data_IF_923927380974
#
_entry.id   IF_923927380974
#
_cell.length_a   1.000
_cell.length_b   1.000
_cell.length_c   1.000
_cell.angle_alpha   90.00
_cell.angle_beta   90.00
_cell.angle_gamma   90.00
#
_symmetry.space_group_name_H-M   'P 1'
#
loop_
_entity.id
_entity.type
_entity.pdbx_description
1 polymer ?
#
# COMPACT_ATOMS: atom_id res chain seq x y z
N UNK A 1 -7.22 -20.82 -10.77
CA UNK A 1 -7.07 -20.50 -12.06
C UNK A 1 -8.19 -19.24 -12.70
N UNK A 2 -7.55 -17.98 -12.66
CA UNK A 2 -8.50 -16.96 -12.44
C UNK A 2 -7.93 -15.70 -12.28
N UNK A 3 -8.05 -14.64 -12.42
CA UNK A 3 -7.88 -12.96 -12.17
C UNK A 3 -7.24 -13.04 -10.26
N UNK A 4 -6.32 -12.37 -10.12
CA UNK A 4 -5.70 -12.01 -9.28
C UNK A 4 -5.86 -10.67 -8.48
N UNK A 5 -6.86 -10.30 -8.10
CA UNK A 5 -7.13 -8.48 -7.32
C UNK A 5 -6.27 -8.50 -5.69
N UNK A 6 -5.30 -7.96 -5.86
CA UNK A 6 -4.35 -7.31 -5.56
C UNK A 6 -4.57 -6.04 -4.58
N UNK A 7 -5.38 -5.69 -3.57
CA UNK A 7 -5.59 -4.82 -2.85
C UNK A 7 -4.35 -4.41 -1.48
N UNK A 8 -3.59 -3.42 -2.66
CA UNK A 8 -2.54 -2.23 -1.49
C UNK A 8 -2.46 -1.35 -2.29
N UNK A 9 -1.72 -0.35 -1.35
CA UNK A 9 -1.44 1.31 -1.53
C UNK A 9 -0.08 1.05 -2.98
N UNK A 10 -0.83 2.03 -4.05
CA UNK A 10 -0.18 2.10 -5.17
C UNK A 10 1.06 3.25 -4.87
N UNK A 11 1.10 3.87 -3.71
CA UNK A 11 2.57 4.82 -2.89
C UNK A 11 3.52 3.62 -2.13
N UNK A 12 2.79 2.07 -1.85
CA UNK A 12 3.62 1.63 -1.51
C UNK A 12 4.45 0.96 -2.38
N UNK A 13 6.04 1.42 -2.55
CA UNK A 13 6.86 0.44 -3.52
C UNK A 13 7.24 -0.86 -3.20
N UNK A 14 7.51 -0.62 -2.04
CA UNK A 14 8.11 -2.23 -1.58
C UNK A 14 7.04 -3.32 -1.87
N UNK A 15 5.50 -2.78 -1.62
CA UNK A 15 4.64 -3.79 -1.97
C UNK A 15 4.73 -3.83 -3.57
N UNK A 16 4.60 -3.24 -3.86
CA UNK A 16 4.56 -3.28 -5.55
C UNK A 16 5.88 -4.27 -6.63
N UNK A 17 7.04 -3.93 -5.76
CA UNK A 17 8.05 -4.80 -5.73
C UNK A 17 7.81 -6.27 -5.73
N UNK A 18 6.86 -6.85 -4.42
CA UNK A 18 6.71 -8.12 -4.18
C UNK A 18 5.36 -8.35 -4.67
N UNK A 19 4.82 -7.53 -5.05
CA UNK A 19 3.67 -8.33 -5.84
C UNK A 19 3.95 -8.62 -7.27
N UNK A 20 4.67 -7.55 -8.26
CA UNK A 20 5.39 -7.87 -9.06
C UNK A 20 6.50 -9.17 -8.82
N UNK A 21 7.20 -9.62 -8.20
CA UNK A 21 7.86 -10.63 -8.08
C UNK A 21 7.23 -11.97 -7.90
N UNK A 22 5.90 -11.67 -7.20
CA UNK A 22 4.84 -13.04 -7.16
C UNK A 22 4.17 -13.34 -8.55
N UNK A 23 4.04 -12.43 -8.94
CA UNK A 23 3.19 -12.22 -10.06
C UNK A 23 4.37 -13.07 -11.40
N UNK A 24 5.27 -12.90 -11.25
CA UNK A 24 6.48 -13.27 -12.43
C UNK A 24 6.79 -14.91 -12.15
N UNK A 25 6.94 -15.03 -10.53
CA UNK A 25 6.98 -16.31 -10.07
C UNK A 25 6.10 -17.62 -10.66
N UNK A 26 4.85 -16.80 -10.34
CA UNK A 26 3.54 -17.40 -10.93
C UNK A 26 3.25 -17.94 -12.61
N UNK A 27 4.25 -17.03 -12.86
CA UNK A 27 4.02 -16.89 -14.76
C UNK A 27 3.02 -15.82 -14.73
N UNK A 28 2.30 -14.92 -14.21
CA UNK A 28 1.86 -13.72 -14.74
C UNK A 28 2.76 -12.76 -14.53
N UNK A 29 1.58 -11.48 -15.80
CA UNK A 29 2.06 -10.18 -15.96
C UNK A 29 1.29 -9.36 -14.33
N UNK A 30 2.15 -8.41 -13.79
CA UNK A 30 1.62 -7.43 -13.30
C UNK A 30 1.04 -6.29 -13.89
N UNK A 31 -0.45 -5.97 -13.27
CA UNK A 31 -0.80 -4.84 -13.98
C UNK A 31 -1.24 -3.96 -12.79
N UNK A 32 -0.76 -2.74 -13.22
CA UNK A 32 -1.42 -1.43 -12.70
C UNK A 32 -2.07 -0.49 -13.06
N UNK A 33 -2.36 0.69 -12.21
CA UNK A 33 -2.92 1.85 -12.79
C UNK A 33 -1.84 2.57 -13.04
N UNK A 34 -2.79 3.59 -13.78
CA UNK A 34 -2.01 4.57 -14.67
C UNK A 34 -0.60 5.42 -13.56
N UNK A 35 -1.63 6.01 -12.25
CA UNK A 35 -1.03 6.37 -11.37
C UNK A 35 -0.18 5.59 -10.40
N UNK A 36 -0.13 4.75 -10.07
CA UNK A 36 1.27 3.97 -9.90
C UNK A 36 2.03 3.88 -10.18
N UNK A 37 1.60 3.32 -11.75
CA UNK A 37 2.55 3.11 -13.00
C UNK A 37 3.42 4.66 -13.14
N UNK A 38 3.20 5.96 -12.97
CA UNK A 38 3.50 7.39 -12.75
C UNK A 38 4.78 7.24 -11.44
N UNK A 39 3.98 7.38 -10.07
CA UNK A 39 4.78 7.36 -9.12
C UNK A 39 6.29 6.07 -9.18
N UNK A 40 5.87 4.99 -9.69
CA UNK A 40 7.27 4.30 -9.87
C UNK A 40 8.01 4.54 -11.04
N UNK A 41 7.50 5.29 -12.28
CA UNK A 41 8.41 5.91 -12.73
C UNK A 41 8.96 7.24 -12.65
N UNK A 42 8.62 7.80 -11.85
CA UNK A 42 9.24 9.24 -10.96
C UNK A 42 10.10 8.80 -10.32
N UNK A 43 10.05 7.96 -9.59
CA UNK A 43 11.08 7.87 -8.03
C UNK A 43 11.81 6.97 -8.70
N UNK A 44 11.87 5.92 -9.89
CA UNK A 44 12.32 5.46 -10.61
C UNK A 44 14.13 5.70 -10.20
N UNK A 45 14.56 6.34 -10.33
CA UNK A 45 16.35 6.74 -9.67
C UNK A 45 16.42 6.18 -8.08
N UNK A 46 15.15 5.98 -7.30
CA UNK A 46 15.36 5.86 -5.73
C UNK A 46 16.33 4.25 -5.94
N UNK A 47 15.56 3.08 -6.82
CA UNK A 47 15.85 1.90 -6.76
C UNK A 47 15.75 0.94 -8.14
N UNK A 48 16.67 0.44 -8.91
CA UNK A 48 16.68 -0.20 -10.03
C UNK A 48 15.14 -1.57 -9.96
N UNK A 49 15.00 -1.75 -9.04
CA UNK A 49 14.14 -3.05 -8.32
C UNK A 49 12.43 -2.66 -8.32
N UNK A 50 12.41 -1.67 -8.68
CA UNK A 50 10.71 -0.36 -8.87
C UNK A 50 10.18 -1.18 -10.13
N UNK A 51 9.08 -2.10 -10.24
CA UNK A 51 8.46 -2.17 -11.44
C UNK A 51 8.25 -0.84 -12.42
N UNK A 52 8.49 -1.11 -13.94
CA UNK A 52 8.37 0.25 -14.59
C UNK A 52 7.24 -0.36 -15.79
N UNK A 53 7.25 0.59 -16.38
CA UNK A 53 5.79 0.24 -16.96
C UNK A 53 6.11 -0.15 -18.46
N UNK A 54 7.77 0.02 -19.17
CA UNK A 54 8.19 -0.64 -19.85
C UNK A 54 9.13 -1.95 -19.63
N UNK A 55 8.57 -2.56 -18.70
CA UNK A 55 9.08 -4.10 -18.01
C UNK A 55 8.49 -4.87 -18.53
N UNK A 56 9.36 -6.26 -18.93
CA UNK A 56 8.57 -7.79 -19.18
C UNK A 56 7.65 -8.10 -18.23
N UNK A 57 6.47 -8.47 -18.50
CA UNK A 57 5.52 -8.63 -17.20
C UNK A 57 4.86 -7.70 -16.78
N UNK A 58 5.00 -6.72 -17.08
CA UNK A 58 4.34 -5.29 -16.46
C UNK A 58 3.09 -5.02 -17.79
N UNK A 59 1.99 -4.28 -17.21
CA UNK A 59 1.02 -4.03 -17.99
C UNK A 59 0.07 -2.75 -17.23
N UNK A 60 -0.51 -1.62 -17.92
CA UNK A 60 -0.87 -0.45 -17.06
C UNK A 60 -2.21 0.04 -17.66
N UNK A 61 -3.23 -0.37 -17.07
CA UNK A 61 -4.91 -0.29 -17.03
C UNK A 61 -5.07 0.95 -16.86
N UNK A 62 -5.66 1.84 -17.48
CA UNK A 62 -5.75 3.15 -17.82
C UNK A 62 -7.36 3.60 -17.07
N UNK A 63 -7.59 4.63 -16.18
CA UNK A 63 -8.86 5.01 -15.94
C UNK A 63 -9.03 6.21 -16.68
N UNK A 64 -10.04 6.37 -16.74
CA UNK A 64 -10.22 8.07 -16.95
C UNK A 64 -9.73 8.98 -16.23
N UNK A 65 -10.10 9.16 -14.92
CA UNK A 65 -9.73 10.19 -14.28
C UNK A 65 -7.82 10.83 -14.06
N UNK A 66 -7.05 9.57 -14.29
CA UNK A 66 -6.07 9.56 -14.29
C UNK A 66 -5.33 9.63 -15.91
N UNK A 67 -5.61 9.69 -16.74
CA UNK A 67 -5.42 9.91 -17.99
C UNK A 67 -5.68 11.28 -18.08
N UNK A 68 -6.94 11.89 -18.14
CA UNK A 68 -6.93 13.31 -18.24
C UNK A 68 -5.98 14.13 -17.59
N UNK A 69 -5.76 14.25 -15.98
CA UNK A 69 -4.90 14.84 -15.15
C UNK A 69 -3.61 14.77 -15.90
N UNK A 70 -3.07 13.43 -16.26
CA UNK A 70 -1.95 13.10 -16.41
C UNK A 70 -1.17 14.34 -17.83
N UNK A 71 -2.95 13.75 -19.41
CA UNK A 71 -2.89 14.66 -20.14
C UNK A 71 -2.18 16.39 -20.02
N UNK A 72 -2.79 16.70 -18.90
CA UNK A 72 -2.37 18.49 -18.28
C UNK A 72 -0.68 18.19 -18.00
N UNK A 73 -0.77 17.40 -17.58
CA UNK A 73 1.11 17.65 -16.40
C UNK A 73 1.93 16.89 -17.36
N UNK A 74 1.80 15.46 -17.75
CA UNK A 74 3.03 15.03 -18.58
C UNK A 74 2.66 14.32 -19.53
N UNK A 75 1.87 14.76 -20.78
CA UNK A 75 1.77 13.95 -22.25
C UNK A 75 3.12 12.78 -22.58
N UNK A 76 4.05 13.04 -22.00
CA UNK A 76 5.38 12.70 -22.64
C UNK A 76 5.53 11.04 -21.80
N UNK A 77 5.37 11.08 -20.07
CA UNK A 77 4.67 9.79 -19.80
C UNK A 77 3.37 8.85 -20.65
N UNK A 78 2.45 9.89 -20.34
CA UNK A 78 1.09 9.07 -21.55
C UNK A 78 1.99 8.44 -22.88
N UNK A 79 2.89 9.24 -23.70
CA UNK A 79 2.83 8.80 -25.22
C UNK A 79 3.52 7.37 -24.61
N UNK A 80 4.66 7.21 -23.36
CA UNK A 80 5.43 5.92 -23.59
C UNK A 80 4.58 4.66 -22.61
N UNK A 81 3.97 5.11 -21.72
CA UNK A 81 2.69 4.03 -21.44
C UNK A 81 1.92 3.40 -22.19
N UNK A 82 1.48 3.90 -22.98
CA UNK A 82 0.43 3.43 -23.96
C UNK A 82 1.15 1.74 -24.84
N UNK A 83 2.44 2.00 -24.67
CA UNK A 83 2.94 0.34 -25.15
C UNK A 83 2.46 -0.28 -24.61
N UNK A 84 2.25 0.04 -23.26
CA UNK A 84 1.88 -1.48 -21.88
C UNK A 84 0.55 -1.39 -21.91
N UNK A 85 -0.24 -0.12 -22.08
CA UNK A 85 -1.77 -0.59 -22.02
C UNK A 85 -2.55 -1.86 -22.24
N UNK A 86 -3.46 -1.94 -21.24
CA UNK A 86 -4.29 -3.37 -21.26
C UNK A 86 -5.32 -2.88 -21.28
N UNK A 87 -6.51 -3.48 -22.40
CA UNK A 87 -7.77 -3.74 -22.50
C UNK A 87 -8.44 -4.36 -21.56
N UNK A 88 -9.94 -3.75 -20.87
CA UNK A 88 -10.54 -4.83 -19.78
C UNK A 88 -11.15 -6.34 -20.36
N UNK A 89 -11.25 -6.15 -22.09
CA UNK A 89 -10.94 -7.31 -22.50
C UNK A 89 -10.00 -8.12 -22.01
N UNK A 90 -8.98 -8.25 -22.33
CA UNK A 90 -7.73 -9.06 -22.18
C UNK A 90 -7.97 -9.89 -20.54
N UNK A 91 -8.29 -8.86 -19.68
CA UNK A 91 -8.43 -8.75 -17.61
C UNK A 91 -9.26 -9.85 -18.09
N UNK A 92 -10.55 -9.99 -18.71
CA UNK A 92 -11.53 -10.50 -18.52
C UNK A 92 -11.94 -11.98 -19.13
N UNK A 93 -11.10 -12.14 -20.03
CA UNK A 93 -10.66 -13.57 -21.42
C UNK A 93 -9.35 -14.18 -20.64
N UNK A 94 -8.24 -13.47 -20.49
CA UNK A 94 -7.19 -14.07 -20.19
C UNK A 94 -6.58 -13.91 -18.54
N UNK A 95 -7.78 -13.60 -17.35
CA UNK A 95 -7.58 -13.44 -16.13
C UNK A 95 -6.21 -14.48 -15.76
N UNK A 96 -6.19 -15.41 -15.73
CA UNK A 96 -5.62 -16.57 -15.32
C UNK A 96 -3.91 -15.89 -15.62
N UNK A 97 -3.54 -14.94 -16.22
CA UNK A 97 -2.26 -14.23 -17.11
C UNK A 97 -2.17 -13.03 -16.11
N UNK A 98 -2.38 -12.65 -15.01
CA UNK A 98 -2.44 -11.52 -14.56
C UNK A 98 -2.77 -11.62 -13.07
N UNK A 99 -2.15 -10.62 -12.28
CA UNK A 99 -1.89 -9.76 -11.08
C UNK A 99 -1.98 -8.41 -10.91
N UNK A 100 -3.48 -7.94 -10.88
CA UNK A 100 -4.44 -6.40 -10.70
C UNK A 100 -3.98 -6.13 -9.49
N UNK A 101 -2.94 -4.87 -9.14
CA UNK A 101 -3.07 -4.10 -8.38
C UNK A 101 -4.61 -2.97 -8.34
N UNK A 102 -5.59 -3.32 -7.33
CA UNK A 102 -6.62 -3.31 -7.58
C UNK A 102 -6.91 -2.34 -6.21
N UNK A 103 -8.00 -1.28 -6.66
CA UNK A 103 -8.78 -0.54 -5.98
C UNK A 103 -9.71 -0.69 -5.50
N UNK A 104 -10.34 -0.26 -3.96
CA UNK A 104 -11.44 -0.38 -3.77
C UNK A 104 -12.65 0.77 -4.27
N UNK A 105 -13.30 0.69 -5.40
CA UNK A 105 -13.79 2.16 -6.00
C UNK A 105 -14.84 1.53 -6.82
N UNK A 106 -16.21 2.47 -7.17
CA UNK A 106 -16.78 2.36 -7.87
C UNK A 106 -16.38 1.59 -9.34
N UNK A 107 -15.29 1.39 -9.86
CA UNK A 107 -14.24 1.01 -11.27
C UNK A 107 -14.74 -0.36 -10.80
N UNK A 108 -13.98 -0.61 -9.77
CA UNK A 108 -14.10 -2.34 -9.40
C UNK A 108 -15.11 -2.93 -9.18
N UNK A 109 -16.27 -2.12 -8.35
CA UNK A 109 -17.53 -2.58 -8.51
C UNK A 109 -18.19 -2.81 -9.94
N UNK A 110 -17.95 -1.86 -10.49
CA UNK A 110 -18.26 -2.16 -12.33
C UNK A 110 -17.92 -3.38 -13.06
N UNK A 111 -16.24 -3.05 -12.93
CA UNK A 111 -15.62 -4.42 -13.60
C UNK A 111 -16.56 -6.18 -13.25
N UNK A 112 -16.84 -6.00 -11.44
CA UNK A 112 -17.17 -7.34 -11.18
C UNK A 112 -18.32 -7.37 -11.40
N UNK A 113 -19.17 -6.65 -11.81
CA UNK A 113 -20.43 -6.49 -12.18
C UNK A 113 -20.67 -7.03 -13.50
N UNK A 114 -19.63 -7.03 -14.54
CA UNK A 114 -19.86 -7.47 -15.83
C UNK A 114 -18.78 -8.23 -16.03
N UNK A 115 -18.07 -9.22 -15.33
CA UNK A 115 -17.15 -10.33 -14.89
C UNK A 115 -18.00 -11.24 -15.11
N UNK A 116 -17.95 -12.22 -16.38
CA UNK A 116 -18.62 -13.34 -16.62
C UNK A 116 -18.93 -14.73 -15.45
N UNK A 117 -17.51 -15.00 -14.91
CA UNK A 117 -17.76 -15.85 -13.62
C UNK A 117 -17.25 -15.36 -12.32
N UNK A 118 -17.57 -14.57 -11.77
CA UNK A 118 -16.76 -14.47 -10.37
C UNK A 118 -16.14 -15.22 -9.48
N UNK A 119 -16.12 -16.77 -9.73
CA UNK A 119 -15.31 -17.34 -9.03
C UNK A 119 -13.98 -18.02 -9.96
N UNK A 120 -13.63 -17.16 -10.97
CA UNK A 120 -12.42 -16.62 -11.51
C UNK A 120 -11.89 -15.51 -11.03
N UNK A 121 -12.34 -15.13 -9.50
CA UNK A 121 -11.46 -14.04 -9.48
C UNK A 121 -10.77 -14.44 -7.78
N UNK A 122 -9.90 -13.76 -7.19
CA UNK A 122 -9.48 -13.97 -6.12
C UNK A 122 -8.71 -12.59 -6.13
N UNK A 123 -9.31 -12.14 -4.43
CA UNK A 123 -9.33 -11.03 -3.61
C UNK A 123 -8.15 -11.36 -2.71
N UNK A 124 -7.15 -10.39 -2.72
CA UNK A 124 -6.03 -10.39 -2.13
C UNK A 124 -5.69 -8.96 -1.48
N UNK A 125 -5.53 -9.26 -0.11
CA UNK A 125 -5.95 -7.67 0.83
C UNK A 125 -4.74 -7.73 1.39
N UNK A 126 -3.97 -6.72 0.63
CA UNK A 126 -2.56 -6.40 1.35
C UNK A 126 -2.34 -5.16 2.34
N UNK A 127 -3.36 -4.97 2.33
CA UNK A 127 -3.15 -3.57 3.63
C UNK A 127 -3.99 -3.93 5.23
N UNK A 128 -3.94 -3.35 6.18
CA UNK A 128 -4.79 -3.27 7.39
C UNK A 128 -5.73 -3.83 7.25
N UNK A 129 -5.81 -4.74 8.42
CA UNK A 129 -7.23 -5.82 8.52
C UNK A 129 -8.30 -4.46 8.81
N UNK A 130 -8.04 -3.48 9.84
CA UNK A 130 -9.06 -2.64 10.24
C UNK A 130 -9.31 -1.84 9.24
N UNK A 131 -9.50 -1.69 7.56
CA UNK A 131 -9.99 -1.13 6.74
C UNK A 131 -10.62 -1.87 6.60
N UNK A 132 -11.11 -3.06 6.61
CA UNK A 132 -11.78 -3.65 5.98
C UNK A 132 -13.29 -3.61 6.27
N UNK A 133 -13.29 -2.84 7.64
CA UNK A 133 -14.58 -2.60 8.34
C UNK A 133 -14.20 -0.45 8.99
N UNK A 134 -15.27 0.22 9.45
CA UNK A 134 -16.56 -0.42 8.69
C UNK A 134 -17.27 -0.20 7.32
N UNK A 135 -16.36 0.53 6.24
CA UNK A 135 -16.73 1.44 5.56
C UNK A 135 -15.84 0.85 4.21
N UNK A 136 -16.08 -0.66 4.34
CA UNK A 136 -15.39 -1.18 2.90
C UNK A 136 -15.85 -2.67 2.91
N UNK A 137 -16.86 -2.42 1.85
CA UNK A 137 -18.12 -3.91 1.54
C UNK A 137 -17.37 -4.63 0.82
N UNK A 138 -15.88 -4.76 0.72
CA UNK A 138 -15.76 -5.43 -0.14
C UNK A 138 -15.83 -7.19 0.89
N UNK A 139 -15.79 -7.73 2.22
CA UNK A 139 -15.87 -8.62 2.72
C UNK A 139 -17.35 -9.04 1.90
N UNK A 140 -18.58 -8.49 2.22
CA UNK A 140 -20.10 -8.79 1.83
C UNK A 140 -19.52 -8.97 0.19
N UNK A 141 -19.25 -8.07 -0.39
CA UNK A 141 -19.18 -8.05 -1.90
C UNK A 141 -18.40 -9.58 -2.16
N UNK A 142 -17.72 -10.33 -1.57
CA UNK A 142 -16.58 -11.11 -1.67
C UNK A 142 -17.39 -12.78 -1.47
N UNK A 143 -18.41 -12.38 -0.36
CA UNK A 143 -19.07 -13.61 0.00
C UNK A 143 -20.25 -13.36 -0.53
N UNK A 144 -20.75 -12.70 -0.97
CA UNK A 144 -22.28 -12.27 -2.08
C UNK A 144 -21.76 -13.13 -3.59
N UNK A 145 -20.49 -12.84 -4.17
CA UNK A 145 -20.39 -13.54 -5.09
C UNK A 145 -19.50 -14.50 -5.32
N UNK A 146 -18.99 -15.00 -4.07
CA UNK A 146 -18.30 -16.57 -4.14
C UNK A 146 -16.65 -16.35 -4.38
N UNK A 147 -16.69 -14.86 -4.22
CA UNK A 147 -15.10 -15.09 -4.36
C UNK A 147 -14.26 -15.08 -2.81
N UNK A 148 -12.81 -15.78 -3.51
CA UNK A 148 -11.93 -16.21 -2.14
C UNK A 148 -11.29 -14.84 -1.59
N UNK A 149 -11.13 -14.65 -0.34
CA UNK A 149 -10.74 -13.23 0.29
C UNK A 149 -9.58 -13.34 0.81
N UNK A 150 -7.99 -13.74 0.36
CA UNK A 150 -7.20 -13.64 1.08
C UNK A 150 -6.57 -12.40 2.28
N UNK A 151 -6.14 -12.55 3.56
CA UNK A 151 -5.79 -11.66 3.90
C UNK A 151 -4.19 -11.87 4.02
N UNK A 152 -2.97 -10.88 4.08
CA UNK A 152 -1.49 -10.87 3.36
C UNK A 152 -1.28 -9.01 3.71
N UNK A 153 -1.22 -9.28 5.37
CA UNK A 153 -0.54 -7.82 5.71
C UNK A 153 1.09 -8.06 6.22
N UNK A 154 1.79 -7.20 6.20
CA UNK A 154 2.62 -7.04 7.14
C UNK A 154 2.72 -5.60 7.44
N UNK A 155 2.16 -5.22 8.62
CA UNK A 155 2.52 -4.11 9.18
C UNK A 155 3.73 -3.28 8.89
N UNK A 156 3.33 -1.82 8.49
CA UNK A 156 4.75 -0.71 8.26
C UNK A 156 5.28 -0.29 9.62
N UNK A 157 5.07 -0.43 10.58
CA UNK A 157 5.44 -0.27 11.99
C UNK A 157 6.24 -1.17 12.64
N UNK A 158 7.16 -0.66 13.61
CA UNK A 158 8.09 -1.39 14.14
C UNK A 158 7.16 -2.09 15.44
N UNK A 159 7.72 -3.28 15.54
CA UNK A 159 7.65 -4.07 16.36
C UNK A 159 7.89 -3.62 17.50
N UNK A 160 7.35 -3.86 19.03
CA UNK A 160 8.03 -2.75 20.14
C UNK A 160 9.57 -3.36 20.74
N UNK A 161 10.01 -4.77 20.45
CA UNK A 161 10.73 -4.91 20.85
C UNK A 161 12.33 -4.25 19.98
N UNK A 162 11.79 -3.64 18.47
CA UNK A 162 12.66 -2.95 17.85
C UNK A 162 12.72 -1.33 18.30
N UNK A 163 11.31 -1.01 18.70
CA UNK A 163 11.53 0.24 19.60
C UNK A 163 12.08 0.38 20.26
N UNK A 164 12.03 -0.31 21.31
CA UNK A 164 12.75 -1.14 22.56
C UNK A 164 14.63 -1.08 22.35
N UNK A 165 15.16 -1.52 21.48
CA UNK A 165 16.07 -1.64 20.84
C UNK A 165 16.45 0.01 20.17
N UNK A 166 15.62 0.53 19.44
CA UNK A 166 16.06 2.11 19.48
C UNK A 166 16.03 3.05 20.37
N UNK A 167 15.67 2.65 21.42
CA UNK A 167 15.61 3.70 22.47
C UNK A 167 16.61 3.25 23.14
N UNK A 168 17.27 1.79 23.86
CA UNK A 168 18.39 1.82 24.01
C UNK A 168 19.69 1.97 23.38
N UNK A 169 19.54 2.19 22.18
CA UNK A 169 20.81 2.71 21.18
C UNK A 169 21.05 3.75 21.28
N UNK A 170 19.90 5.40 21.07
CA UNK A 170 19.76 6.31 21.07
C UNK A 170 19.98 6.63 22.38
N UNK A 171 19.58 6.28 23.65
CA UNK A 171 19.40 6.15 25.18
C UNK A 171 18.87 7.88 25.23
N UNK A 172 17.57 7.99 24.73
CA UNK A 172 17.31 9.75 25.06
C UNK A 172 16.64 9.94 26.17
N UNK A 173 16.99 11.27 26.39
CA UNK A 173 16.45 12.08 28.12
C UNK A 173 14.41 11.65 28.03
N UNK A 174 14.22 11.75 27.44
CA UNK A 174 12.53 11.67 27.30
C UNK A 174 12.12 11.06 26.09
N UNK A 175 11.33 10.06 26.40
CA UNK A 175 10.45 9.29 24.77
C UNK A 175 9.10 10.27 25.22
N UNK A 176 8.54 10.47 23.91
CA UNK A 176 7.71 10.70 23.69
C UNK A 176 6.72 10.04 22.41
N UNK A 177 5.35 9.38 23.22
CA UNK A 177 4.89 8.79 22.45
C UNK A 177 4.18 9.37 21.58
N UNK A 178 4.25 9.66 19.91
CA UNK A 178 3.06 9.94 18.97
C UNK A 178 2.81 9.03 17.98
N UNK A 179 1.43 9.13 17.05
CA UNK A 179 1.28 8.69 16.19
C UNK A 179 0.32 6.94 16.36
N UNK A 180 0.17 6.92 17.69
CA UNK A 180 -0.72 5.78 18.74
C UNK A 180 -1.96 6.38 19.38
N UNK A 181 -2.76 5.19 19.23
CA UNK A 181 -4.08 5.49 20.39
C UNK A 181 -3.83 4.89 21.21
N UNK A 182 -2.90 4.41 21.95
CA UNK A 182 -2.47 4.00 23.28
C UNK A 182 -1.36 4.50 23.82
N UNK A 183 -1.65 5.96 24.20
CA UNK A 183 -0.29 6.05 24.45
C UNK A 183 0.45 6.04 25.77
N UNK A 184 -0.51 5.82 26.50
CA UNK A 184 -0.63 4.62 27.97
C UNK A 184 0.14 3.42 28.34
N UNK A 185 0.20 2.62 27.12
CA UNK A 185 0.72 1.34 27.18
C UNK A 185 2.21 2.04 27.00
N UNK A 186 2.85 2.93 26.42
CA UNK A 186 4.22 3.36 26.47
C UNK A 186 5.21 3.48 28.17
N UNK A 187 4.29 3.60 28.73
CA UNK A 187 4.55 3.57 30.20
C UNK A 187 5.34 2.82 30.98
N UNK A 188 4.79 1.26 30.50
CA UNK A 188 5.14 -0.06 30.47
C UNK A 188 6.03 -0.35 29.94
N UNK A 189 6.17 0.14 29.45
CA UNK A 189 7.21 -0.60 27.67
C UNK A 189 8.75 -0.35 27.63
N UNK A 190 8.73 1.71 27.81
CA UNK A 190 9.72 2.32 27.96
C UNK A 190 10.25 3.42 29.48
N UNK A 191 11.74 3.74 29.60
CA UNK A 191 12.10 4.36 30.55
C UNK A 191 11.66 5.89 29.99
N UNK A 192 11.39 6.70 31.09
CA UNK A 192 11.34 8.36 30.28
C UNK A 192 10.28 8.76 29.69
N UNK A 193 9.02 8.00 29.70
CA UNK A 193 8.11 8.47 29.00
C UNK A 193 7.46 9.72 29.38
N UNK A 194 6.96 10.62 28.04
CA UNK A 194 6.50 11.84 28.85
C UNK A 194 5.21 11.79 27.52
N UNK A 195 3.95 11.58 28.24
CA UNK A 195 2.65 12.02 27.04
C UNK A 195 2.64 13.10 27.81
N UNK A 196 2.52 13.65 25.75
CA UNK A 196 1.76 15.08 25.55
C UNK A 196 0.39 15.08 24.88
N UNK A 197 -0.76 15.92 24.81
CA UNK A 197 -1.46 15.93 24.35
C UNK A 197 -1.65 16.94 23.14
N UNK A 198 -2.17 16.87 22.24
CA UNK A 198 -2.57 17.57 20.90
C UNK A 198 -2.16 18.92 21.58
N UNK A 199 -1.52 19.90 20.94
CA UNK A 199 -1.58 21.40 21.20
C UNK A 199 -0.73 21.87 22.73
N UNK A 200 -0.31 21.12 23.12
CA UNK A 200 0.47 20.48 24.33
C UNK A 200 2.03 21.20 24.18
N UNK A 201 2.68 22.70 24.63
CA UNK A 201 3.58 23.41 24.45
C UNK A 201 5.08 22.24 25.61
N UNK A 202 5.99 21.72 25.38
CA UNK A 202 7.26 21.01 25.54
C UNK A 202 8.28 22.49 25.60
N UNK A 203 8.07 22.65 27.11
CA UNK A 203 9.26 23.65 26.59
C UNK A 203 11.19 22.84 26.93
N UNK A 204 11.94 23.06 25.88
CA UNK A 204 13.14 21.89 25.69
C UNK A 204 14.34 23.04 26.48
N UNK A 205 14.06 23.96 26.99
CA UNK A 205 15.32 24.92 28.12
C UNK A 205 16.05 24.13 28.84
N UNK A 206 16.91 23.79 29.04
CA UNK A 206 17.54 22.92 30.38
C UNK A 206 16.99 24.36 31.67
N UNK A 207 16.15 23.39 32.95
CA UNK A 207 16.36 24.24 34.15
C UNK A 207 17.99 24.03 34.56
N UNK A 208 18.02 25.54 34.77
CA UNK A 208 19.33 25.70 35.37
C UNK A 208 19.37 25.61 36.99
N UNK A 209 19.33 24.27 37.45
CA UNK A 209 19.76 24.51 38.61
C UNK A 209 19.74 22.67 39.42
N UNK A 210 19.25 21.88 38.36
CA UNK A 210 19.25 20.18 39.51
C UNK A 210 20.51 19.72 39.08
N UNK A 211 21.67 19.94 40.10
CA UNK A 211 22.65 19.53 40.36
C UNK A 211 22.30 17.65 40.37
N UNK A 212 23.05 16.87 39.51
CA UNK A 212 22.92 15.62 38.94
C UNK A 212 24.31 15.18 40.15
N UNK A 213 23.90 15.36 41.46
CA UNK A 213 24.28 14.70 42.29
C UNK A 213 23.84 13.08 42.58
N UNK A 214 25.09 11.99 42.47
CA UNK A 214 24.13 10.83 42.79
C UNK A 214 23.07 10.26 42.01
#
# INVERSE_FOLDING_TARGET
NGLALVFASGQNLDRTVSVYRAARKCGRTLVMDLYTAYIQHKLRFLSRNLPQHDWDGVRVKYWPNHQNILFEHDQDFLRRVKASHIHMTELVNHGEDFALLARHNRFLRHFLDHFPDPTRIRFIWSMWKGYLQPNCDLVELSDFMGISLDHCHTSGHAHVRHLQALVDAVSPKRVIPIHTEHPEGFDSLFPRVLRLTDGELLNLTPQPGVSQND
#
